data_IF_180906884097
#
_entry.id   IF_180906884097
#
_cell.length_a   1.000
_cell.length_b   1.000
_cell.length_c   1.000
_cell.angle_alpha   90.00
_cell.angle_beta   90.00
_cell.angle_gamma   90.00
#
_symmetry.space_group_name_H-M   'P 1'
#
loop_
_entity.id
_entity.type
_entity.pdbx_description
1 polymer ?
#
# COMPACT_ATOMS: atom_id res chain seq x y z
N UNK A 1 11.02 4.68 -17.35
CA UNK A 1 11.95 3.98 -16.79
C UNK A 1 12.37 2.88 -17.77
N UNK A 2 14.01 3.23 -18.64
CA UNK A 2 14.38 2.03 -19.02
C UNK A 2 15.58 1.51 -18.09
N UNK A 3 14.82 0.31 -17.37
CA UNK A 3 15.30 -0.32 -16.42
C UNK A 3 15.49 -1.94 -16.39
N UNK A 4 16.56 -2.75 -16.80
CA UNK A 4 16.34 -4.11 -18.13
C UNK A 4 15.40 -4.78 -17.56
N UNK A 5 15.20 -5.09 -15.80
CA UNK A 5 14.50 -6.04 -15.17
C UNK A 5 13.98 -5.73 -13.52
N UNK A 6 13.29 -6.93 -13.36
CA UNK A 6 13.22 -6.44 -11.60
C UNK A 6 13.95 -5.84 -10.54
N UNK A 7 15.07 -6.47 -10.62
CA UNK A 7 16.14 -6.09 -10.00
C UNK A 7 16.57 -4.85 -9.89
N UNK A 8 17.02 -4.72 -11.22
CA UNK A 8 17.51 -3.06 -11.58
C UNK A 8 16.46 -2.17 -11.39
N UNK A 9 15.42 -2.42 -11.20
CA UNK A 9 14.38 -1.59 -10.99
C UNK A 9 14.19 -1.21 -9.13
N UNK A 10 14.21 -2.37 -8.23
CA UNK A 10 14.47 -2.51 -7.30
C UNK A 10 15.86 -1.03 -6.72
N UNK A 11 16.76 -1.90 -7.46
CA UNK A 11 17.98 -1.16 -7.32
C UNK A 11 17.75 0.34 -7.69
N UNK A 12 17.19 0.89 -8.57
CA UNK A 12 16.49 2.10 -8.51
C UNK A 12 15.70 2.86 -7.23
N UNK A 13 15.20 2.25 -7.17
CA UNK A 13 13.64 2.47 -5.69
C UNK A 13 14.68 2.46 -4.20
N UNK A 14 15.75 1.28 -4.11
CA UNK A 14 16.41 1.67 -2.92
C UNK A 14 17.23 2.81 -3.23
N UNK A 15 18.27 3.26 -4.43
CA UNK A 15 18.93 4.40 -4.72
C UNK A 15 18.19 5.63 -4.46
N UNK A 16 17.42 5.80 -4.67
CA UNK A 16 16.31 6.88 -4.30
C UNK A 16 15.04 6.85 -2.66
N UNK A 17 15.72 6.14 -2.27
CA UNK A 17 14.59 5.78 -1.26
C UNK A 17 13.87 6.95 -0.39
N UNK A 18 15.58 8.23 -0.27
CA UNK A 18 15.25 9.04 0.28
C UNK A 18 14.30 10.61 0.06
N UNK A 19 14.49 10.52 -1.34
CA UNK A 19 13.59 10.97 -2.34
C UNK A 19 12.45 10.81 -2.09
N UNK A 20 11.86 9.68 -2.30
CA UNK A 20 10.80 8.86 -2.02
C UNK A 20 9.91 9.23 -1.12
N UNK A 21 10.83 9.05 0.12
CA UNK A 21 10.00 9.18 1.39
C UNK A 21 9.83 10.63 1.86
N UNK A 22 10.55 11.44 1.27
CA UNK A 22 10.45 13.44 0.54
C UNK A 22 8.96 13.08 0.36
N UNK A 23 9.16 12.33 -0.62
CA UNK A 23 7.49 12.72 -2.00
C UNK A 23 6.10 12.06 -1.20
N UNK A 24 6.76 11.02 -0.62
CA UNK A 24 5.37 10.37 0.09
C UNK A 24 5.12 11.55 1.38
N UNK A 25 5.48 12.18 2.49
CA UNK A 25 5.61 13.07 3.26
C UNK A 25 4.85 13.79 2.11
N UNK A 26 4.82 14.49 0.95
CA UNK A 26 4.70 15.47 0.50
C UNK A 26 3.27 15.15 0.07
N UNK A 27 3.38 13.56 -0.64
CA UNK A 27 2.26 13.56 -1.26
C UNK A 27 0.86 13.05 0.29
N UNK A 28 1.12 13.40 1.31
CA UNK A 28 0.40 12.73 2.55
C UNK A 28 -0.67 14.44 3.48
N UNK A 29 -0.27 15.16 2.69
CA UNK A 29 -0.83 16.87 3.27
C UNK A 29 -2.15 16.66 3.64
N UNK A 30 -2.09 17.43 5.03
CA UNK A 30 -3.46 17.60 5.38
C UNK A 30 -4.25 19.19 4.36
N UNK A 31 -5.34 18.83 4.42
CA UNK A 31 -6.46 18.00 5.30
C UNK A 31 -6.65 16.67 4.25
N UNK A 32 -6.94 15.20 5.46
CA UNK A 32 -7.74 13.83 4.97
C UNK A 32 -9.24 13.70 4.87
N UNK A 33 -10.01 13.01 4.46
CA UNK A 33 -11.11 12.85 4.62
C UNK A 33 -11.21 12.38 6.29
N UNK A 34 -12.23 12.48 7.07
CA UNK A 34 -12.41 12.01 8.57
C UNK A 34 -12.25 10.61 8.72
N UNK A 35 -12.69 9.54 7.69
CA UNK A 35 -13.18 8.62 7.79
C UNK A 35 -11.56 7.49 7.96
N UNK A 36 -10.47 8.20 6.99
CA UNK A 36 -9.01 7.46 7.18
C UNK A 36 -7.61 8.57 7.94
N UNK A 37 -8.50 9.79 8.73
CA UNK A 37 -7.56 10.85 9.04
C UNK A 37 -6.52 9.75 10.00
N UNK A 38 -7.41 9.18 10.99
CA UNK A 38 -6.48 7.86 12.23
C UNK A 38 -5.36 7.60 11.30
N UNK A 39 -5.51 6.75 10.51
CA UNK A 39 -4.49 5.87 9.50
C UNK A 39 -4.04 6.49 8.80
N UNK A 40 -4.14 8.07 8.20
CA UNK A 40 -3.07 8.82 7.85
C UNK A 40 -2.03 9.10 8.47
N UNK A 41 -2.35 9.47 9.36
CA UNK A 41 -1.23 9.70 11.04
C UNK A 41 -0.46 9.10 11.37
N UNK A 42 -1.27 7.42 11.19
CA UNK A 42 -0.13 6.72 11.25
C UNK A 42 0.62 6.50 10.01
N UNK A 43 0.13 6.28 9.05
CA UNK A 43 1.44 6.49 7.58
C UNK A 43 2.25 7.59 7.76
N UNK A 44 2.02 9.23 7.88
CA UNK A 44 2.53 9.95 8.05
C UNK A 44 4.18 9.51 8.99
N UNK A 45 3.83 9.08 10.16
CA UNK A 45 4.57 9.03 11.41
C UNK A 45 5.50 7.57 10.82
N UNK A 46 5.03 6.49 9.76
CA UNK A 46 5.83 5.57 9.23
C UNK A 46 6.66 6.53 8.52
N UNK A 47 6.47 6.86 7.57
CA UNK A 47 7.15 7.89 6.62
C UNK A 47 8.25 8.90 7.67
N UNK A 48 8.04 9.23 8.76
CA UNK A 48 8.95 10.14 9.52
C UNK A 48 9.59 9.20 10.29
N UNK A 49 9.84 7.70 10.98
CA UNK A 49 10.40 6.87 10.81
C UNK A 49 11.11 6.24 10.23
N UNK A 50 10.58 6.63 8.87
CA UNK A 50 11.94 6.14 7.94
C UNK A 50 13.16 7.29 8.12
N UNK A 51 12.59 8.25 7.55
CA UNK A 51 13.62 9.44 7.33
C UNK A 51 14.38 9.24 8.64
N UNK A 52 13.74 8.93 9.67
CA UNK A 52 14.91 9.15 10.93
C UNK A 52 15.90 7.89 10.55
N UNK A 53 15.82 7.05 10.23
CA UNK A 53 16.45 5.71 9.51
C UNK A 53 15.84 4.61 10.82
N UNK A 54 14.87 4.42 10.92
CA UNK A 54 14.07 3.54 12.06
C UNK A 54 13.26 2.34 10.60
N UNK A 55 13.83 2.07 9.84
CA UNK A 55 13.20 1.19 8.59
C UNK A 55 12.02 0.64 9.08
N UNK A 56 12.40 -0.99 9.98
CA UNK A 56 11.97 -1.39 10.42
C UNK A 56 10.58 -1.16 11.31
N UNK A 57 10.62 -0.19 11.81
CA UNK A 57 9.60 0.20 12.43
C UNK A 57 8.43 0.86 11.86
N UNK A 58 9.50 1.74 10.23
CA UNK A 58 8.71 1.85 9.21
C UNK A 58 7.74 1.54 8.43
N UNK A 59 8.14 -0.08 8.18
CA UNK A 59 7.85 -0.83 7.59
C UNK A 59 6.55 -1.88 8.11
N UNK A 60 6.96 -2.18 9.52
CA UNK A 60 5.92 -2.89 10.78
C UNK A 60 4.62 -1.77 10.79
N UNK A 61 4.96 -0.90 10.85
CA UNK A 61 4.15 0.53 10.84
C UNK A 61 2.99 0.58 9.52
N UNK A 62 3.85 0.64 8.49
CA UNK A 62 3.22 0.72 7.46
C UNK A 62 2.07 -0.30 6.51
N UNK A 63 2.47 -1.69 7.07
CA UNK A 63 2.40 -2.70 6.81
C UNK A 63 0.66 -3.00 7.41
N UNK A 64 0.75 -3.02 8.44
CA UNK A 64 -0.68 -2.78 9.56
C UNK A 64 -1.29 -1.93 8.98
N UNK A 65 -0.88 -0.18 8.57
CA UNK A 65 -1.87 0.64 8.19
C UNK A 65 -2.71 0.32 6.85
N UNK A 66 -1.70 -0.32 5.75
CA UNK A 66 -2.28 -1.12 4.84
C UNK A 66 -3.15 -2.54 5.11
N UNK A 67 -2.77 -3.30 5.83
CA UNK A 67 -3.97 -4.59 6.10
C UNK A 67 -5.12 -3.67 6.76
N UNK A 68 -4.97 -2.70 7.42
CA UNK A 68 -6.43 -2.02 8.10
C UNK A 68 -7.24 -1.51 7.25
N UNK A 69 -6.46 -0.57 6.04
CA UNK A 69 -6.84 -0.18 4.73
C UNK A 69 -7.77 -1.45 4.01
N UNK A 70 -7.00 -2.16 4.27
CA UNK A 70 -7.72 -3.21 3.33
C UNK A 70 -8.76 -3.71 3.61
N UNK A 71 -8.72 -4.06 5.07
CA UNK A 71 -9.83 -5.06 5.98
C UNK A 71 -11.15 -3.80 6.08
N UNK A 72 -10.87 -2.22 6.14
CA UNK A 72 -11.91 -1.73 6.69
C UNK A 72 -12.86 -1.48 4.71
N UNK A 73 -11.91 -1.19 4.17
CA UNK A 73 -12.42 -1.21 2.50
C UNK A 73 -13.21 -1.97 1.65
N UNK A 74 -12.61 -3.34 2.21
CA UNK A 74 -13.11 -4.58 2.00
C UNK A 74 -13.95 -5.60 2.85
N UNK A 75 -14.77 -4.97 3.29
CA UNK A 75 -15.34 -5.55 4.80
C UNK A 75 -15.71 -7.35 4.64
N UNK A 76 -15.83 -8.21 5.22
CA UNK A 76 -16.06 -9.20 4.86
C UNK A 76 -15.53 -10.58 4.09
N UNK A 77 -14.64 -9.42 3.56
CA UNK A 77 -13.89 -10.44 2.14
C UNK A 77 -12.34 -11.12 2.88
N UNK A 78 -12.59 -12.51 2.97
CA UNK A 78 -10.80 -12.48 2.98
C UNK A 78 -9.79 -12.16 1.72
N UNK A 79 -8.88 -12.10 2.30
CA UNK A 79 -7.56 -11.74 1.16
C UNK A 79 -7.36 -12.15 -0.51
N UNK A 80 -7.70 -13.13 -0.57
CA UNK A 80 -8.02 -13.71 -2.09
C UNK A 80 -8.79 -12.96 -2.39
N UNK A 81 -10.23 -13.02 -1.83
CA UNK A 81 -11.31 -12.26 -2.67
C UNK A 81 -10.75 -10.52 -2.72
N UNK A 82 -10.29 -10.13 -1.89
CA UNK A 82 -9.49 -8.51 -1.82
C UNK A 82 -8.98 -8.71 -3.01
N UNK A 83 -7.63 -9.48 -3.58
CA UNK A 83 -6.32 -9.55 -4.81
C UNK A 83 -7.40 -9.73 -6.05
N UNK A 84 -8.28 -10.26 -5.96
CA UNK A 84 -9.45 -10.40 -7.10
C UNK A 84 -9.71 -9.30 -7.64
N UNK A 85 -10.28 -8.54 -6.48
CA UNK A 85 -11.18 -7.13 -6.89
C UNK A 85 -10.00 -6.39 -7.36
N UNK A 86 -8.69 -6.27 -6.51
CA UNK A 86 -7.39 -4.97 -7.23
C UNK A 86 -6.99 -5.48 -8.09
N UNK A 87 -7.07 -6.71 -8.74
CA UNK A 87 -6.78 -6.97 -10.16
C UNK A 87 -7.46 -6.36 -11.13
N UNK A 88 -6.88 -5.10 -12.01
CA UNK A 88 -7.43 -4.71 -12.63
C UNK A 88 -7.90 -5.18 -14.38
N UNK A 89 -9.32 -5.80 -14.63
CA UNK A 89 -10.22 -5.75 -15.82
C UNK A 89 -10.32 -4.88 -16.64
N UNK A 90 -9.22 -5.00 -17.92
CA UNK A 90 -9.49 -4.10 -19.07
C UNK A 90 -10.63 -4.13 -19.78
N UNK A 91 -11.75 -4.59 -19.19
CA UNK A 91 -13.09 -4.89 -19.96
C UNK A 91 -14.20 -4.14 -18.99
N UNK A 92 -13.87 -3.48 -17.96
CA UNK A 92 -14.75 -2.63 -17.43
C UNK A 92 -15.02 -1.09 -18.14
N UNK A 93 -15.98 -1.04 -17.89
CA UNK A 93 -16.69 0.59 -18.58
C UNK A 93 -16.17 1.77 -17.49
N UNK A 94 -15.20 1.72 -16.64
CA UNK A 94 -14.78 2.80 -15.30
C UNK A 94 -14.68 3.85 -16.13
N UNK A 95 -15.44 4.97 -15.81
CA UNK A 95 -14.92 6.25 -15.86
C UNK A 95 -13.42 6.48 -15.30
N UNK A 96 -12.85 7.09 -16.42
CA UNK A 96 -11.51 7.28 -16.29
C UNK A 96 -10.74 8.02 -15.31
N UNK A 97 -11.47 8.82 -14.61
CA UNK A 97 -11.40 9.26 -13.47
C UNK A 97 -11.25 8.23 -11.79
N UNK A 98 -12.25 7.07 -12.14
CA UNK A 98 -11.72 6.29 -11.15
C UNK A 98 -10.90 5.23 -11.63
N UNK A 99 -10.75 5.60 -12.98
CA UNK A 99 -9.35 4.10 -13.02
C UNK A 99 -8.14 5.04 -12.62
N UNK A 100 -7.97 6.34 -12.68
CA UNK A 100 -6.33 6.85 -12.81
C UNK A 100 -6.27 7.29 -10.76
N UNK A 101 -7.76 7.44 -10.43
CA UNK A 101 -7.05 8.24 -9.41
C UNK A 101 -7.62 6.80 -7.84
N UNK A 102 -7.93 5.76 -8.44
CA UNK A 102 -8.82 5.02 -7.75
C UNK A 102 -7.82 3.27 -7.79
N UNK A 103 -8.19 3.02 -8.55
CA UNK A 103 -8.19 1.66 -9.19
C UNK A 103 -6.38 0.91 -9.66
N UNK A 104 -6.00 1.97 -10.45
CA UNK A 104 -4.79 1.84 -10.21
C UNK A 104 -3.81 1.94 -9.26
N UNK A 105 -4.18 3.30 -8.40
CA UNK A 105 -3.33 3.38 -6.64
C UNK A 105 -3.48 1.77 -6.33
N UNK A 106 -4.62 1.07 -6.28
CA UNK A 106 -5.20 0.19 -5.37
C UNK A 106 -5.02 -1.00 -5.82
N UNK A 107 -4.38 -1.38 -7.06
CA UNK A 107 -3.72 -2.27 -8.04
C UNK A 107 -2.46 -2.48 -7.22
N UNK A 108 -1.85 -1.65 -6.60
CA UNK A 108 -0.50 -1.55 -6.23
C UNK A 108 -0.61 -2.73 -4.94
N UNK A 109 -1.53 -2.52 -4.79
CA UNK A 109 -1.61 -3.72 -3.19
C UNK A 109 -2.25 -5.15 -3.57
N UNK A 110 -2.12 -5.42 -5.36
CA UNK A 110 -1.96 -6.95 -5.75
C UNK A 110 -1.13 -8.01 -4.84
N UNK A 111 0.25 -7.07 -4.84
CA UNK A 111 1.54 -7.77 -4.65
C UNK A 111 1.43 -7.83 -2.98
N UNK A 112 0.96 -7.06 -2.57
CA UNK A 112 1.37 -6.63 -1.00
C UNK A 112 0.41 -7.75 0.04
N UNK A 113 -0.79 -8.69 -1.08
CA UNK A 113 -1.77 -9.50 -0.44
C UNK A 113 -1.15 -10.90 -0.99
N UNK A 114 -0.17 -11.14 -1.71
CA UNK A 114 0.49 -12.57 -1.46
C UNK A 114 0.83 -13.19 -0.32
N UNK A 115 0.05 -14.08 0.11
CA UNK A 115 0.77 -15.23 1.42
C UNK A 115 1.89 -16.06 0.93
N UNK A 116 2.62 -15.90 2.02
CA UNK A 116 3.57 -16.68 2.56
C UNK A 116 3.33 -17.66 3.17
N UNK A 117 3.47 -19.21 2.58
CA UNK A 117 3.39 -21.00 4.01
C UNK A 117 4.43 -21.00 3.94
N UNK A 118 4.98 -20.62 5.29
CA UNK A 118 6.37 -21.18 5.76
C UNK A 118 6.57 -23.08 5.50
N UNK A 119 5.54 -23.50 5.75
CA UNK A 119 5.84 -25.05 5.76
C UNK A 119 5.95 -25.40 4.39
N UNK A 120 6.19 -24.63 3.21
CA UNK A 120 5.83 -25.00 1.93
C UNK A 120 6.97 -24.62 1.19
N UNK A 121 7.11 -23.12 1.24
CA UNK A 121 8.10 -22.18 0.75
C UNK A 121 8.84 -21.63 1.47
N UNK A 122 10.18 -21.32 1.41
CA UNK A 122 11.73 -20.58 1.70
C UNK A 122 10.73 -19.10 1.81
N UNK A 123 11.65 -18.22 2.94
CA UNK A 123 11.00 -16.96 3.22
C UNK A 123 11.57 -16.09 1.98
N UNK A 124 10.58 -15.14 1.74
CA UNK A 124 10.83 -14.93 0.05
C UNK A 124 11.81 -13.65 -0.01
N UNK A 125 12.78 -13.40 -0.98
CA UNK A 125 13.67 -12.47 -0.92
C UNK A 125 13.12 -11.25 -1.12
N UNK A 126 11.77 -10.81 -2.11
CA UNK A 126 10.99 -9.44 -1.79
C UNK A 126 10.19 -9.25 -0.31
N UNK A 127 9.61 -8.51 -0.68
CA UNK A 127 8.90 -7.33 0.42
C UNK A 127 7.87 -8.05 0.49
N UNK A 128 7.14 -8.79 1.82
CA UNK A 128 5.98 -9.80 2.02
C UNK A 128 6.07 -8.74 3.49
N UNK A 129 4.31 -8.57 3.77
CA UNK A 129 3.53 -8.29 4.64
C UNK A 129 3.46 -9.56 5.51
N UNK A 130 3.40 -10.83 4.68
CA UNK A 130 2.79 -11.92 5.22
C UNK A 130 4.24 -12.24 6.21
N UNK A 131 5.08 -11.88 6.14
CA UNK A 131 6.84 -12.46 6.22
C UNK A 131 7.12 -11.03 7.56
N UNK A 132 6.65 -9.47 7.08
CA UNK A 132 6.78 -8.64 8.37
C UNK A 132 6.04 -9.01 9.73
N UNK A 133 4.91 -9.54 9.56
CA UNK A 133 3.68 -10.27 10.40
C UNK A 133 4.10 -11.25 11.16
N UNK A 134 4.37 -12.54 10.22
CA UNK A 134 4.65 -14.17 10.91
C UNK A 134 6.15 -14.39 10.77
N UNK A 135 7.16 -13.95 10.32
CA UNK A 135 8.22 -14.16 9.98
C UNK A 135 9.60 -13.28 10.05
N UNK A 136 9.38 -12.48 10.79
CA UNK A 136 9.82 -10.79 10.83
C UNK A 136 11.35 -11.71 11.44
N UNK A 137 12.41 -10.69 10.18
CA UNK A 137 13.92 -10.67 10.26
C UNK A 137 14.36 -9.70 9.91
N UNK A 138 15.41 -9.31 10.03
CA UNK A 138 16.53 -8.04 9.19
C UNK A 138 16.90 -8.53 7.59
N UNK A 139 16.42 -9.68 7.27
CA UNK A 139 16.05 -9.87 5.79
C UNK A 139 15.43 -9.10 5.55
N UNK A 140 14.06 -9.24 5.91
CA UNK A 140 12.72 -8.83 5.61
C UNK A 140 12.42 -7.62 6.16
N UNK A 141 12.67 -6.97 7.11
CA UNK A 141 12.77 -5.12 7.70
C UNK A 141 13.86 -4.85 7.66
N UNK A 142 14.01 -4.49 6.27
CA UNK A 142 15.31 -3.34 5.73
C UNK A 142 14.70 -2.46 4.91
N UNK A 143 15.82 -1.28 4.37
CA UNK A 143 15.41 -0.15 3.88
C UNK A 143 14.75 -0.39 2.62
N UNK A 144 15.01 -1.29 1.90
CA UNK A 144 14.06 -1.06 0.83
C UNK A 144 12.92 -1.96 0.54
N UNK A 145 12.77 -2.67 1.64
CA UNK A 145 11.22 -3.23 1.65
C UNK A 145 10.21 -2.03 2.19
N UNK A 146 11.13 -1.29 3.26
CA UNK A 146 10.73 -0.19 4.06
C UNK A 146 9.87 1.02 3.06
N UNK A 147 10.61 1.50 1.90
CA UNK A 147 10.41 1.93 0.91
C UNK A 147 9.54 1.66 -0.12
N UNK A 148 9.47 0.65 -0.15
CA UNK A 148 8.22 -0.22 -0.78
C UNK A 148 7.16 -0.06 -0.16
N UNK A 149 6.84 -0.16 1.39
CA UNK A 149 5.91 -0.32 2.60
C UNK A 149 5.38 0.91 2.46
N UNK A 150 6.28 2.17 2.73
CA UNK A 150 5.80 3.58 2.72
C UNK A 150 5.30 4.16 1.61
N UNK A 151 5.71 3.98 0.34
CA UNK A 151 5.27 3.72 -1.17
C UNK A 151 3.48 3.89 -1.27
N UNK A 152 3.46 2.12 -0.82
CA UNK A 152 2.16 1.66 -0.72
C UNK A 152 1.06 2.22 0.02
N UNK A 153 1.55 2.40 1.22
CA UNK A 153 0.54 2.79 2.45
C UNK A 153 0.43 4.21 2.01
N UNK A 154 0.79 5.19 1.43
CA UNK A 154 0.93 6.77 0.86
C UNK A 154 0.15 6.48 -0.03
N UNK A 155 0.20 5.81 -1.44
CA UNK A 155 -0.63 5.21 -2.15
C UNK A 155 -2.04 5.17 -2.17
N UNK A 156 -2.12 4.21 -0.96
CA UNK A 156 -3.47 3.32 -0.72
C UNK A 156 -4.12 4.66 0.43
N UNK A 157 -3.34 6.24 1.02
CA UNK A 157 -4.23 6.67 1.68
C UNK A 157 -4.55 7.99 0.70
N UNK A 158 -3.43 8.15 -0.32
CA UNK A 158 -4.44 9.36 -1.48
C UNK A 158 -5.76 8.61 -2.40
N UNK A 159 -5.59 7.28 -2.39
CA UNK A 159 -6.56 6.88 -3.59
C UNK A 159 -7.73 6.03 -3.03
N UNK A 160 -7.89 5.80 -1.43
CA UNK A 160 -9.14 6.10 -0.77
C UNK A 160 -9.35 7.74 0.04
N UNK A 161 -8.48 8.34 -0.01
CA UNK A 161 -8.80 9.81 0.04
C UNK A 161 -9.80 10.32 -1.22
N UNK A 162 -9.07 10.03 -2.36
CA UNK A 162 -9.71 10.63 -3.48
C UNK A 162 -11.14 9.89 -3.57
N UNK A 163 -11.80 9.45 -3.20
CA UNK A 163 -12.94 8.40 -3.89
C UNK A 163 -13.82 8.78 -2.51
N UNK A 164 -13.37 9.06 -1.23
CA UNK A 164 -14.24 9.89 -0.23
C UNK A 164 -14.27 11.27 -0.26
N UNK A 165 -13.78 12.38 -0.75
CA UNK A 165 -14.15 13.69 -1.45
C UNK A 165 -15.09 13.73 -2.15
N UNK A 166 -15.84 14.80 -1.81
CA UNK A 166 -17.40 15.09 -2.45
C UNK A 166 -17.03 15.45 -4.10
N UNK A 167 -17.56 14.58 -4.95
CA UNK A 167 -17.71 14.62 -6.29
C UNK A 167 -16.59 13.22 -6.37
N UNK A 168 -16.10 12.20 -5.95
CA UNK A 168 -15.28 11.29 -6.12
C UNK A 168 -16.78 10.28 -6.52
N UNK A 169 -16.55 9.51 -7.74
CA UNK A 169 -17.54 8.43 -8.04
C UNK A 169 -16.92 7.32 -7.63
N UNK A 170 -17.67 7.07 -6.19
CA UNK A 170 -17.26 5.86 -5.19
C UNK A 170 -17.72 4.52 -5.88
N UNK A 171 -16.82 3.18 -6.25
CA UNK A 171 -16.52 2.40 -7.05
C UNK A 171 -18.00 1.66 -6.27
N UNK A 172 -18.88 0.98 -6.91
CA UNK A 172 -20.04 0.35 -6.35
C UNK A 172 -20.31 -0.25 -5.00
N UNK A 173 -18.45 -0.98 -4.71
CA UNK A 173 -17.75 -1.47 -3.69
C UNK A 173 -18.05 -0.65 -2.19
N UNK A 174 -18.40 0.42 -2.29
CA UNK A 174 -18.43 1.43 -1.32
C UNK A 174 -19.91 1.41 -0.39
N UNK A 175 -20.70 1.18 -1.09
CA UNK A 175 -22.07 1.46 -0.62
C UNK A 175 -22.92 0.05 0.31
N UNK A 176 -22.61 -0.38 0.43
CA UNK A 176 -22.90 -1.39 1.27
C UNK A 176 -22.79 -1.43 3.09
N UNK A 177 -21.89 -0.82 2.96
CA UNK A 177 -21.23 -0.86 4.81
C UNK A 177 -22.51 -0.12 5.81
N UNK A 178 -23.97 -0.09 5.64
CA UNK A 178 -24.82 -0.02 6.46
C UNK A 178 -25.65 -0.51 6.84
N UNK A 179 -25.56 -1.84 7.99
CA UNK A 179 -26.53 -2.25 9.00
C UNK A 179 -25.92 -2.29 10.18
#
# INVERSE_FOLDING_TARGET
>A
MEAPDFEARLKIVGDRSDEIAEDCRDALKEPVHELIEDRAILVRQAVNAFIDGHHEAAQALAVVVCDSYLKTHFDGLGYTKMREKLTLDQSDDAALWTVFRYDMPMATAVRFLVDWKSHKHPVPSNFSRHVTIHGASTAQLNSLHATLAIMLAATMTRALDAILEPGGNAPETVASGGK
#
